data_IF_748458068086
#
_entry.id   IF_748458068086
#
_cell.length_a   1.000
_cell.length_b   1.000
_cell.length_c   1.000
_cell.angle_alpha   90.00
_cell.angle_beta   90.00
_cell.angle_gamma   90.00
#
_symmetry.space_group_name_H-M   'P 1'
#
loop_
_entity.id
_entity.type
_entity.pdbx_description
1 polymer ?
#
# COMPACT_ATOMS: atom_id res chain seq x y z
N UNK A 1 -8.42 -104.50 -27.46
CA UNK A 1 -7.09 -103.83 -28.34
C UNK A 1 -7.49 -102.59 -28.84
N UNK A 2 -6.32 -102.14 -28.88
CA UNK A 2 -5.56 -101.01 -29.81
C UNK A 2 -5.45 -100.07 -28.60
N UNK A 3 -4.64 -99.54 -28.32
CA UNK A 3 -3.56 -98.39 -27.94
C UNK A 3 -4.08 -97.40 -29.20
N UNK A 4 -3.75 -95.98 -28.54
CA UNK A 4 -3.39 -95.07 -29.25
C UNK A 4 -2.69 -93.94 -28.43
N UNK A 5 -1.69 -93.67 -28.30
CA UNK A 5 -1.07 -92.57 -27.71
C UNK A 5 -1.38 -91.24 -28.07
N UNK A 6 -1.27 -90.28 -27.69
CA UNK A 6 -0.83 -88.87 -27.83
C UNK A 6 -0.05 -88.11 -27.20
N UNK A 7 1.06 -87.72 -27.69
CA UNK A 7 2.01 -87.11 -27.38
C UNK A 7 1.93 -85.29 -27.08
N UNK A 8 1.30 -84.73 -25.77
CA UNK A 8 0.92 -83.33 -25.46
C UNK A 8 2.52 -82.63 -25.40
N UNK A 9 2.62 -81.78 -26.61
CA UNK A 9 3.72 -80.48 -26.66
C UNK A 9 2.93 -80.09 -25.84
N UNK A 10 4.46 -79.64 -24.92
CA UNK A 10 3.88 -78.60 -23.79
C UNK A 10 4.67 -77.43 -24.37
N UNK A 11 4.11 -76.41 -24.80
CA UNK A 11 4.55 -75.09 -25.14
C UNK A 11 4.86 -74.12 -23.99
N UNK A 12 6.02 -73.95 -23.38
CA UNK A 12 6.29 -72.72 -22.50
C UNK A 12 6.45 -71.56 -23.66
N UNK A 13 5.45 -71.01 -22.82
CA UNK A 13 4.88 -69.52 -23.12
C UNK A 13 5.72 -68.77 -22.21
N UNK A 14 7.03 -67.88 -22.22
CA UNK A 14 7.29 -67.03 -21.56
C UNK A 14 6.59 -65.67 -21.34
N UNK A 15 5.87 -65.26 -21.03
CA UNK A 15 5.62 -64.06 -20.76
C UNK A 15 6.75 -62.82 -20.01
N UNK A 16 6.71 -62.40 -20.62
CA UNK A 16 8.22 -61.22 -20.05
C UNK A 16 6.92 -60.02 -19.68
N UNK A 17 6.99 -60.37 -18.04
CA UNK A 17 6.51 -58.99 -16.89
C UNK A 17 7.36 -57.88 -16.97
N UNK A 18 6.68 -57.32 -18.27
CA UNK A 18 7.19 -55.51 -18.80
C UNK A 18 7.34 -54.50 -17.55
N UNK A 19 7.67 -54.41 -16.38
CA UNK A 19 8.22 -53.33 -15.29
C UNK A 19 8.25 -51.81 -16.05
N UNK A 20 6.60 -51.94 -16.76
CA UNK A 20 6.60 -50.32 -16.77
C UNK A 20 6.79 -49.07 -15.38
N UNK A 21 8.14 -49.02 -15.15
CA UNK A 21 8.44 -47.84 -14.62
C UNK A 21 8.06 -46.79 -14.43
N UNK A 22 6.36 -46.80 -14.21
CA UNK A 22 5.74 -45.31 -14.25
C UNK A 22 6.99 -44.20 -13.27
N UNK A 23 7.45 -43.46 -13.83
CA UNK A 23 8.58 -42.67 -13.28
C UNK A 23 7.16 -41.41 -13.25
N UNK A 24 6.83 -41.35 -11.74
CA UNK A 24 6.34 -40.80 -10.82
C UNK A 24 7.44 -39.32 -11.25
N UNK A 25 7.47 -38.96 -12.23
CA UNK A 25 7.63 -37.65 -12.01
C UNK A 25 6.86 -36.65 -10.96
N UNK A 26 7.49 -36.58 -9.84
CA UNK A 26 7.53 -35.58 -8.86
C UNK A 26 6.80 -34.45 -9.64
N UNK A 27 6.16 -33.74 -10.03
CA UNK A 27 5.91 -32.16 -10.62
C UNK A 27 6.62 -31.33 -9.16
N UNK A 28 7.64 -30.75 -9.04
CA UNK A 28 8.50 -30.03 -7.97
C UNK A 28 7.26 -29.12 -8.20
N UNK A 29 6.44 -29.78 -6.96
CA UNK A 29 5.72 -28.53 -6.64
C UNK A 29 6.29 -27.37 -6.18
N UNK A 30 5.59 -26.20 -7.01
CA UNK A 30 6.49 -24.77 -7.64
C UNK A 30 5.56 -24.14 -5.95
N UNK A 31 6.60 -23.65 -4.72
CA UNK A 31 6.23 -23.16 -3.74
C UNK A 31 4.84 -22.31 -3.75
N UNK A 32 4.09 -22.37 -2.71
CA UNK A 32 2.93 -22.26 -2.73
C UNK A 32 2.68 -20.49 -2.63
N UNK A 33 3.85 -20.22 -2.12
CA UNK A 33 3.73 -18.36 -2.32
C UNK A 33 5.27 -18.43 -2.48
N UNK A 34 5.64 -17.99 -3.69
CA UNK A 34 7.08 -18.05 -4.38
C UNK A 34 7.31 -16.50 -4.14
N UNK A 35 6.61 -15.42 -3.77
CA UNK A 35 7.11 -14.24 -2.61
C UNK A 35 7.50 -14.41 -1.42
N UNK A 36 6.63 -15.20 -0.64
CA UNK A 36 6.92 -15.43 0.60
C UNK A 36 8.65 -15.89 0.47
N UNK A 37 8.68 -17.51 -0.07
CA UNK A 37 9.73 -17.65 -0.19
C UNK A 37 11.36 -16.86 -0.39
N UNK A 38 11.04 -16.05 -1.55
CA UNK A 38 11.98 -14.77 -1.72
C UNK A 38 12.16 -14.04 -0.34
N UNK A 39 11.63 -13.96 0.03
CA UNK A 39 11.20 -12.73 1.55
C UNK A 39 12.16 -13.44 2.48
N UNK A 40 11.95 -14.89 2.63
CA UNK A 40 12.61 -15.63 3.62
C UNK A 40 13.73 -15.77 3.45
N UNK A 41 13.90 -16.12 2.16
CA UNK A 41 15.29 -16.86 1.75
C UNK A 41 16.61 -15.67 1.81
N UNK A 42 15.94 -14.36 1.06
CA UNK A 42 16.44 -13.14 1.21
C UNK A 42 16.83 -12.43 2.74
N UNK A 43 16.38 -13.22 3.83
CA UNK A 43 15.83 -12.63 5.09
C UNK A 43 15.75 -11.14 5.53
N UNK A 44 14.64 -10.70 4.34
CA UNK A 44 14.44 -9.30 4.15
C UNK A 44 13.14 -9.41 3.74
N UNK A 45 12.21 -8.23 4.14
CA UNK A 45 11.05 -7.41 3.45
C UNK A 45 11.17 -6.09 2.97
N UNK A 46 11.27 -6.31 1.65
CA UNK A 46 11.05 -4.35 0.93
C UNK A 46 9.87 -4.27 0.97
N UNK A 47 9.83 -3.30 1.43
CA UNK A 47 8.24 -2.46 1.54
C UNK A 47 8.36 -0.96 0.83
N UNK A 48 8.02 -0.50 -0.16
CA UNK A 48 7.74 1.01 -0.87
C UNK A 48 6.82 1.93 0.21
N UNK A 49 7.48 2.72 -0.36
CA UNK A 49 6.76 3.90 0.54
C UNK A 49 7.42 5.41 -0.16
N UNK A 50 6.17 6.33 -0.35
CA UNK A 50 6.53 7.61 -1.02
C UNK A 50 7.92 8.41 0.04
N UNK A 51 7.74 8.08 1.59
CA UNK A 51 8.07 9.42 2.16
C UNK A 51 8.11 10.75 2.15
N UNK A 52 6.95 11.12 1.97
CA UNK A 52 6.30 12.55 1.84
C UNK A 52 4.94 12.29 2.19
N UNK A 53 4.48 11.87 3.36
CA UNK A 53 3.30 12.04 3.34
C UNK A 53 3.05 11.52 4.93
N UNK A 54 3.71 12.43 6.06
CA UNK A 54 3.65 13.03 7.59
C UNK A 54 1.73 12.86 7.93
N UNK A 55 1.53 12.21 8.90
CA UNK A 55 2.19 11.24 9.90
C UNK A 55 2.32 9.70 9.29
N UNK A 56 1.59 9.49 8.01
CA UNK A 56 1.63 7.86 7.67
C UNK A 56 3.36 7.72 7.12
N UNK A 57 4.13 8.41 6.29
CA UNK A 57 5.42 8.39 5.78
C UNK A 57 5.79 9.51 5.64
N UNK A 58 7.29 9.44 6.33
CA UNK A 58 8.08 10.87 6.06
C UNK A 58 9.45 10.28 5.92
N UNK A 59 10.30 11.38 5.16
CA UNK A 59 11.42 11.44 5.51
C UNK A 59 12.16 12.59 6.77
N UNK A 60 12.81 11.63 7.02
CA UNK A 60 13.31 12.78 8.57
C UNK A 60 14.34 13.22 8.24
N UNK A 61 15.60 14.48 8.65
CA UNK A 61 16.42 15.10 8.71
C UNK A 61 17.72 14.23 8.45
N UNK A 62 17.86 13.20 9.15
CA UNK A 62 18.76 11.88 8.82
C UNK A 62 18.62 10.98 7.70
N UNK A 63 17.61 11.10 7.31
CA UNK A 63 17.20 10.30 5.94
C UNK A 63 16.35 8.85 6.47
N UNK A 64 15.95 8.94 7.29
CA UNK A 64 15.05 7.49 7.47
C UNK A 64 13.78 7.99 7.43
N UNK A 65 12.98 6.61 6.76
CA UNK A 65 11.71 7.13 6.91
C UNK A 65 11.02 6.57 8.16
N UNK A 66 10.45 7.41 8.56
CA UNK A 66 9.71 7.24 10.13
C UNK A 66 8.02 7.57 9.59
N UNK A 67 6.96 7.26 10.30
CA UNK A 67 5.56 7.70 10.13
C UNK A 67 4.59 5.93 11.00
N UNK A 68 3.55 6.24 10.63
CA UNK A 68 2.76 5.06 11.13
C UNK A 68 2.90 3.38 9.98
N UNK A 69 3.19 3.98 8.59
CA UNK A 69 3.55 3.19 7.45
C UNK A 69 4.91 2.17 8.01
N UNK A 70 5.34 3.29 8.19
CA UNK A 70 7.44 2.47 8.62
C UNK A 70 7.32 1.32 10.01
N UNK A 71 6.02 1.66 11.09
CA UNK A 71 6.41 1.44 12.36
C UNK A 71 5.10 -0.01 12.31
N UNK A 72 4.43 -0.38 11.53
CA UNK A 72 3.58 -1.22 10.59
C UNK A 72 4.53 -2.22 9.74
N UNK A 73 5.29 -1.38 9.19
CA UNK A 73 6.46 -2.12 8.10
C UNK A 73 7.30 -2.97 9.12
N UNK A 74 7.47 -2.50 10.29
CA UNK A 74 8.42 -3.26 11.52
C UNK A 74 7.63 -3.82 11.91
N UNK A 75 6.43 -3.84 12.48
CA UNK A 75 5.98 -5.02 12.97
C UNK A 75 5.38 -6.02 12.22
N UNK A 76 5.13 -6.14 10.95
CA UNK A 76 4.93 -7.36 9.93
C UNK A 76 6.25 -7.66 9.41
N UNK A 77 7.60 -7.35 9.12
CA UNK A 77 8.65 -8.01 9.00
C UNK A 77 8.96 -8.50 10.44
N UNK A 78 8.51 -7.54 11.39
CA UNK A 78 8.96 -8.74 12.82
C UNK A 78 8.40 -10.12 12.66
N UNK A 79 7.04 -10.28 12.22
CA UNK A 79 6.45 -11.05 12.39
C UNK A 79 6.42 -11.98 11.69
N UNK A 80 7.36 -11.83 10.40
CA UNK A 80 7.99 -12.86 9.39
C UNK A 80 9.17 -13.55 9.95
N UNK A 81 9.80 -12.63 10.98
CA UNK A 81 11.25 -12.99 11.40
C UNK A 81 12.16 -12.69 10.33
N UNK A 82 11.69 -11.60 9.52
CA UNK A 82 13.02 -11.01 9.02
C UNK A 82 13.26 -9.54 9.09
N UNK A 83 14.37 -8.70 7.88
CA UNK A 83 14.73 -7.24 8.28
C UNK A 83 14.01 -6.76 7.57
N UNK A 84 13.47 -5.67 8.13
CA UNK A 84 12.76 -4.43 7.29
C UNK A 84 13.87 -3.61 6.36
N UNK A 85 13.42 -3.49 5.20
CA UNK A 85 14.38 -2.30 3.78
C UNK A 85 12.94 -1.67 3.58
N UNK A 86 12.92 -0.10 4.01
CA UNK A 86 11.59 0.51 3.55
C UNK A 86 12.82 1.48 1.94
N UNK A 87 11.87 1.08 0.90
CA UNK A 87 12.36 1.61 0.01
C UNK A 87 11.58 3.14 -0.80
N UNK A 88 12.29 4.02 -0.36
CA UNK A 88 11.13 5.66 -0.94
C UNK A 88 11.37 5.72 -2.45
N UNK A 89 10.28 6.28 -2.75
CA UNK A 89 10.14 5.98 -4.31
C UNK A 89 9.34 7.34 -4.68
N UNK A 90 8.78 7.77 -5.86
CA UNK A 90 7.77 8.48 -6.37
C UNK A 90 6.70 7.68 -5.93
N UNK A 91 5.28 8.81 -5.36
CA UNK A 91 4.15 8.06 -5.12
C UNK A 91 3.28 7.25 -5.98
N UNK A 92 3.26 7.92 -7.77
CA UNK A 92 2.83 7.06 -8.83
C UNK A 92 3.85 5.85 -9.13
N UNK A 93 5.12 5.23 -8.97
CA UNK A 93 5.75 4.19 -9.36
C UNK A 93 5.51 3.67 -7.83
N UNK A 94 4.99 3.57 -6.81
CA UNK A 94 4.10 2.51 -6.09
C UNK A 94 3.63 1.34 -6.49
N UNK A 95 2.16 1.12 -6.51
CA UNK A 95 2.04 0.23 -7.44
C UNK A 95 2.10 -0.19 -8.25
N UNK A 96 2.97 0.45 -9.59
CA UNK A 96 3.57 -0.32 -10.11
C UNK A 96 5.05 -1.39 -10.19
N UNK A 97 6.02 -0.46 -9.15
CA UNK A 97 7.01 -1.72 -8.51
C UNK A 97 6.61 -2.61 -7.83
N UNK A 98 5.12 -2.65 -6.98
CA UNK A 98 4.78 -3.88 -6.72
C UNK A 98 4.31 -4.67 -7.75
N UNK A 99 3.70 -4.66 -8.81
CA UNK A 99 3.04 -5.20 -9.78
C UNK A 99 4.46 -6.13 -10.71
N UNK A 100 5.26 -5.22 -10.80
CA UNK A 100 6.81 -5.88 -11.49
C UNK A 100 7.70 -6.84 -10.47
N UNK A 101 7.13 -6.88 -9.17
CA UNK A 101 8.00 -7.66 -8.01
C UNK A 101 9.35 -6.63 -7.66
N UNK A 102 9.62 -5.32 -8.10
CA UNK A 102 10.83 -4.87 -7.03
C UNK A 102 10.71 -4.92 -5.94
N UNK A 103 9.29 -4.70 -5.38
CA UNK A 103 9.05 -4.80 -3.56
C UNK A 103 8.49 -5.39 -3.33
N UNK A 104 8.28 -5.99 -1.96
CA UNK A 104 7.10 -7.22 -2.02
C UNK A 104 6.19 -6.35 -1.41
N UNK A 105 5.94 -5.48 -1.11
CA UNK A 105 4.57 -4.68 -0.71
C UNK A 105 4.84 -3.05 -0.50
N UNK A 106 3.74 -2.46 -1.12
CA UNK A 106 3.78 -0.85 -0.36
C UNK A 106 2.60 -0.84 0.66
N UNK A 107 3.18 0.27 1.71
CA UNK A 107 2.88 0.91 2.49
C UNK A 107 2.75 2.47 2.58
N UNK A 108 1.94 3.66 2.33
CA UNK A 108 2.25 4.22 1.72
C UNK A 108 0.46 5.79 1.97
N UNK A 109 0.25 5.34 2.51
CA UNK A 109 -1.39 5.99 2.83
C UNK A 109 -2.14 5.74 1.63
N UNK A 110 -2.09 4.52 0.64
CA UNK A 110 -2.34 3.72 -0.07
C UNK A 110 -4.16 3.50 0.25
N UNK A 111 -4.89 4.64 -0.55
CA UNK A 111 -6.38 4.43 -0.67
C UNK A 111 -7.15 3.10 -1.16
N UNK A 112 -7.59 2.30 -0.50
CA UNK A 112 -7.95 0.85 -1.23
C UNK A 112 -9.08 1.09 -2.10
N UNK A 113 -9.22 1.22 -3.28
CA UNK A 113 -10.21 1.39 -4.35
C UNK A 113 -10.16 0.37 -5.28
N UNK A 114 -11.23 -0.08 -5.39
CA UNK A 114 -11.49 -0.68 -7.32
C UNK A 114 -11.01 -0.60 -8.27
N UNK A 115 -10.81 0.73 -8.88
CA UNK A 115 -9.37 0.73 -9.61
C UNK A 115 -8.29 0.12 -9.15
N UNK A 116 -7.97 0.30 -8.09
CA UNK A 116 -6.26 -0.10 -7.55
C UNK A 116 -6.33 -1.39 -7.56
N UNK A 117 -7.64 -2.32 -7.22
CA UNK A 117 -7.52 -3.60 -6.70
C UNK A 117 -7.62 -4.21 -7.91
N UNK A 118 -7.99 -3.68 -9.03
CA UNK A 118 -7.84 -4.32 -10.61
C UNK A 118 -6.55 -4.85 -11.19
N UNK A 119 -5.29 -4.29 -10.19
CA UNK A 119 -3.83 -4.36 -10.65
C UNK A 119 -3.09 -5.18 -9.12
N UNK A 120 -3.61 -4.77 -8.14
CA UNK A 120 -2.66 -5.11 -6.81
C UNK A 120 -3.94 -5.96 -5.98
N UNK A 121 -3.41 -6.91 -4.98
CA UNK A 121 -3.95 -7.15 -3.57
C UNK A 121 -3.76 -5.99 -2.67
N UNK A 122 -5.29 -5.92 -1.88
CA UNK A 122 -4.99 -4.80 -0.91
C UNK A 122 -5.31 -5.66 0.55
N UNK A 123 -4.75 -5.76 1.81
CA UNK A 123 -4.89 -5.96 2.84
C UNK A 123 -5.07 -4.83 3.54
N UNK A 124 -6.14 -4.94 4.65
CA UNK A 124 -6.35 -3.90 5.37
C UNK A 124 -7.87 -3.66 5.64
N UNK A 125 -8.64 -2.58 6.14
CA UNK A 125 -7.96 -1.46 6.21
C UNK A 125 -6.87 -1.36 7.65
N UNK A 126 -5.98 -0.58 8.05
CA UNK A 126 -5.65 -0.35 8.85
C UNK A 126 -5.66 1.21 9.44
N UNK A 127 -6.20 1.93 8.47
CA UNK A 127 -6.60 3.33 9.07
C UNK A 127 -7.84 3.23 8.53
N UNK A 128 -8.65 4.45 8.35
CA UNK A 128 -9.73 4.94 7.67
C UNK A 128 -9.00 6.23 8.06
N UNK A 129 -8.98 7.39 6.52
CA UNK A 129 -8.76 8.78 6.65
C UNK A 129 -9.44 9.24 5.63
N UNK A 130 -9.84 10.33 4.87
CA UNK A 130 -10.50 11.03 4.37
C UNK A 130 -9.67 12.30 3.60
N UNK A 131 -10.63 12.86 2.66
CA UNK A 131 -10.21 13.73 1.49
C UNK A 131 -10.48 15.61 2.56
N UNK A 132 -9.51 16.01 2.58
CA UNK A 132 -9.39 17.26 3.05
C UNK A 132 -8.30 18.33 2.18
N UNK A 133 -8.57 19.41 2.71
CA UNK A 133 -7.84 20.85 1.93
C UNK A 133 -7.05 21.50 2.88
N UNK A 134 -5.85 21.82 2.46
CA UNK A 134 -5.05 22.62 3.25
C UNK A 134 -4.66 24.03 2.35
N UNK A 135 -5.23 24.99 3.15
CA UNK A 135 -5.39 26.41 2.37
C UNK A 135 -5.17 27.34 3.65
N UNK A 136 -5.27 29.06 2.95
CA UNK A 136 -4.86 29.92 3.51
C UNK A 136 -6.18 30.32 3.62
N UNK A 137 -6.82 30.54 2.74
CA UNK A 137 -8.70 31.15 2.90
C UNK A 137 -9.16 30.35 4.30
N UNK A 138 -9.88 31.47 5.56
CA UNK A 138 -10.00 30.67 6.71
C UNK A 138 -11.94 30.68 5.89
N UNK A 139 -12.28 31.03 4.75
CA UNK A 139 -13.84 30.59 4.26
C UNK A 139 -13.61 29.03 3.53
N UNK A 140 -12.94 28.79 2.71
CA UNK A 140 -12.70 27.43 2.27
C UNK A 140 -12.80 26.52 3.59
N UNK A 141 -11.55 26.99 4.52
CA UNK A 141 -11.38 25.78 5.57
C UNK A 141 -12.89 25.38 6.54
N UNK A 142 -13.63 26.26 5.95
CA UNK A 142 -15.04 25.90 6.63
C UNK A 142 -16.21 25.03 6.01
N UNK A 143 -15.83 24.95 4.43
CA UNK A 143 -16.42 24.12 3.95
C UNK A 143 -17.15 22.55 4.27
N UNK A 144 -18.00 22.34 4.25
CA UNK A 144 -18.49 21.18 4.37
C UNK A 144 -18.98 20.50 3.31
N UNK A 145 -19.25 20.94 1.99
CA UNK A 145 -18.80 20.05 0.80
C UNK A 145 -17.92 20.12 -0.52
N UNK A 146 -17.18 19.61 -0.73
CA UNK A 146 -16.45 19.82 -2.05
C UNK A 146 -16.78 20.37 -3.07
N UNK A 147 -18.22 19.92 -3.41
CA UNK A 147 -18.92 20.85 -4.71
C UNK A 147 -18.88 22.32 -4.70
N UNK A 148 -18.46 23.28 -3.27
CA UNK A 148 -18.40 24.59 -3.21
C UNK A 148 -17.20 25.13 -3.58
N UNK A 149 -15.92 24.44 -3.71
CA UNK A 149 -15.10 24.25 -4.49
C UNK A 149 -14.61 24.56 -6.03
N UNK A 150 -15.94 23.85 -6.64
CA UNK A 150 -16.47 23.86 -8.31
C UNK A 150 -16.60 24.94 -8.99
N UNK A 151 -15.97 25.62 -9.08
CA UNK A 151 -15.99 27.40 -9.47
C UNK A 151 -14.44 27.38 -10.53
N UNK A 152 -14.75 28.45 -12.05
CA UNK A 152 -13.63 28.45 -12.30
C UNK A 152 -12.40 29.16 -12.11
N UNK A 153 -13.34 29.85 -10.93
CA UNK A 153 -11.87 30.92 -10.54
C UNK A 153 -11.10 30.42 -9.21
N UNK A 154 -11.34 29.02 -8.86
CA UNK A 154 -10.70 28.29 -7.67
C UNK A 154 -9.69 27.68 -8.44
N UNK A 155 -8.55 27.60 -7.76
CA UNK A 155 -7.41 26.84 -8.04
C UNK A 155 -6.92 25.80 -7.02
N UNK A 156 -6.39 24.47 -7.08
CA UNK A 156 -6.48 23.31 -6.75
C UNK A 156 -5.21 22.60 -6.48
N UNK A 157 -4.24 22.30 -5.67
CA UNK A 157 -3.35 21.03 -6.16
C UNK A 157 -3.70 19.84 -5.66
N UNK A 158 -3.23 18.92 -6.26
CA UNK A 158 -3.06 17.46 -5.86
C UNK A 158 -2.17 16.60 -6.39
N UNK A 159 -1.81 15.99 -5.66
CA UNK A 159 -0.70 14.67 -5.72
C UNK A 159 -0.97 14.00 -6.88
N UNK A 160 -0.22 13.77 -8.02
CA UNK A 160 -0.31 12.95 -8.94
C UNK A 160 -0.50 11.42 -8.61
N UNK A 161 -1.63 10.95 -9.84
CA UNK A 161 -1.94 9.20 -9.55
C UNK A 161 -2.79 9.27 -8.08
N UNK A 162 -2.82 10.47 -7.40
CA UNK A 162 -3.40 10.11 -6.21
C UNK A 162 -5.06 9.93 -6.30
N UNK A 163 -5.60 9.54 -5.38
CA UNK A 163 -7.19 9.45 -4.55
C UNK A 163 -7.60 11.31 -4.89
N UNK A 164 -6.76 11.71 -4.33
CA UNK A 164 -7.19 13.39 -4.41
C UNK A 164 -7.43 14.12 -6.09
N UNK A 165 -6.28 13.59 -6.78
CA UNK A 165 -6.71 13.97 -8.12
C UNK A 165 -7.96 13.54 -8.64
N UNK A 166 -8.60 12.10 -8.33
CA UNK A 166 -9.34 11.77 -8.97
C UNK A 166 -10.35 12.30 -8.52
N UNK A 167 -10.52 12.47 -7.35
CA UNK A 167 -11.41 13.31 -6.41
C UNK A 167 -11.39 14.53 -6.76
N UNK A 168 -11.25 15.42 -7.37
CA UNK A 168 -10.90 16.43 -7.65
C UNK A 168 -11.60 16.69 -8.98
N UNK A 169 -11.24 16.03 -9.97
CA UNK A 169 -11.83 15.30 -11.48
C UNK A 169 -13.17 15.20 -11.40
N UNK A 170 -13.44 14.25 -10.37
CA UNK A 170 -14.76 13.77 -10.19
C UNK A 170 -16.02 15.33 -9.87
N UNK A 171 -15.62 15.54 -8.50
CA UNK A 171 -15.58 16.35 -7.86
C UNK A 171 -15.95 18.45 -8.06
N UNK A 172 -15.14 18.38 -8.80
CA UNK A 172 -14.72 20.08 -9.18
C UNK A 172 -14.05 20.22 -10.41
N UNK A 173 -15.04 19.53 -11.37
CA UNK A 173 -14.57 19.62 -12.58
C UNK A 173 -13.96 20.95 -13.31
N UNK A 174 -14.74 22.08 -12.52
CA UNK A 174 -14.50 23.18 -13.05
C UNK A 174 -13.13 24.42 -11.99
N UNK A 175 -13.00 23.94 -11.37
CA UNK A 175 -11.60 24.32 -10.80
C UNK A 175 -10.57 24.08 -11.56
N UNK A 176 -9.80 25.01 -11.76
CA UNK A 176 -8.29 24.89 -11.87
C UNK A 176 -7.21 24.31 -11.39
N UNK A 177 -6.74 22.54 -11.42
CA UNK A 177 -6.05 21.49 -11.10
C UNK A 177 -4.73 22.09 -11.98
N UNK A 178 -3.75 21.77 -10.36
CA UNK A 178 -2.79 21.62 -10.37
C UNK A 178 -1.91 20.39 -9.94
N UNK A 179 -1.16 19.76 -10.83
CA UNK A 179 -0.86 18.77 -10.53
C UNK A 179 0.74 18.74 -10.06
N UNK A 180 0.75 18.20 -8.47
CA UNK A 180 2.08 18.22 -8.18
C UNK A 180 3.18 16.52 -8.15
N UNK A 181 4.28 16.31 -7.55
CA UNK A 181 5.02 15.27 -7.82
C UNK A 181 5.15 14.85 -6.39
N UNK A 182 4.99 15.63 -5.62
CA UNK A 182 5.21 15.73 -4.06
C UNK A 182 4.21 16.75 -3.38
N UNK A 183 3.98 16.28 -1.92
CA UNK A 183 2.93 16.95 -1.51
C UNK A 183 3.35 18.31 -0.68
N UNK A 184 4.66 18.11 -0.15
CA UNK A 184 5.30 19.26 0.19
C UNK A 184 5.37 20.64 -1.17
N UNK A 185 5.36 20.19 -2.41
CA UNK A 185 5.02 21.06 -3.47
C UNK A 185 3.45 21.47 -3.10
N UNK A 186 2.76 20.86 -3.22
CA UNK A 186 1.68 21.37 -2.86
C UNK A 186 1.29 22.37 -2.24
N UNK A 187 2.21 22.10 -0.78
CA UNK A 187 2.16 22.84 0.45
C UNK A 187 2.95 24.50 -0.36
N UNK A 188 3.96 24.04 -0.46
CA UNK A 188 4.76 25.19 -1.13
C UNK A 188 4.11 26.56 -1.74
N UNK A 189 2.74 25.70 -3.16
CA UNK A 189 2.24 26.17 -3.78
C UNK A 189 0.96 27.27 -2.85
N UNK A 190 0.37 26.53 -2.07
CA UNK A 190 -0.96 27.17 -0.88
C UNK A 190 -0.08 28.14 -0.41
N UNK A 191 1.11 28.09 -0.27
CA UNK A 191 1.81 28.97 0.50
C UNK A 191 2.33 30.47 0.15
N UNK A 192 2.50 30.05 -1.37
CA UNK A 192 2.89 31.46 -2.10
C UNK A 192 1.49 32.11 -2.21
N UNK A 193 0.61 31.11 -2.39
CA UNK A 193 -0.46 32.04 -3.19
C UNK A 193 -0.90 31.28 -4.43
N UNK A 194 -0.44 30.68 -4.82
CA UNK A 194 -0.06 29.85 -6.73
C UNK A 194 -1.32 28.75 -6.72
N UNK A 195 -2.06 28.78 -5.61
CA UNK A 195 -3.23 27.78 -5.17
C UNK A 195 -3.99 28.21 -4.42
N UNK A 196 -5.24 28.26 -4.44
CA UNK A 196 -6.45 28.88 -3.77
C UNK A 196 -6.50 27.02 -2.26
N UNK A 197 -6.18 25.92 -2.78
CA UNK A 197 -6.10 24.85 -1.78
C UNK A 197 -5.00 23.94 -2.32
N UNK A 198 -4.59 22.86 -1.45
CA UNK A 198 -3.85 21.49 -1.82
C UNK A 198 -5.12 20.75 -1.26
N UNK A 199 -5.83 19.95 -2.39
CA UNK A 199 -6.21 18.79 -1.82
C UNK A 199 -5.31 17.26 -1.11
N UNK A 200 -5.62 17.12 0.04
CA UNK A 200 -4.82 15.67 0.64
C UNK A 200 -5.97 15.13 1.31
N UNK A 201 -4.63 14.03 2.80
CA UNK A 201 -5.31 13.12 3.12
C UNK A 201 -5.70 14.34 3.94
N UNK A 202 -6.59 14.17 5.31
CA UNK A 202 -6.40 15.45 6.39
C UNK A 202 -5.79 15.23 7.44
N UNK A 203 -5.05 13.85 7.87
CA UNK A 203 -4.21 14.04 8.60
C UNK A 203 -2.81 14.73 8.33
N UNK A 204 -2.46 14.28 7.06
CA UNK A 204 -1.50 15.62 6.38
C UNK A 204 -1.46 17.08 6.24
N UNK A 205 -3.03 17.33 6.00
CA UNK A 205 -3.12 18.83 6.45
C UNK A 205 -3.11 19.03 7.95
N UNK A 206 -3.69 18.25 8.79
CA UNK A 206 -3.37 18.79 10.25
C UNK A 206 -2.13 19.09 10.43
N UNK A 207 -1.18 17.78 10.27
CA UNK A 207 0.35 17.83 10.32
C UNK A 207 1.10 19.20 9.65
N UNK A 208 0.36 19.44 8.39
CA UNK A 208 1.24 20.86 7.76
C UNK A 208 0.77 22.01 8.61
N UNK A 209 -0.72 22.42 8.86
CA UNK A 209 -0.95 23.36 9.99
C UNK A 209 -0.13 23.64 10.68
N UNK A 210 -0.14 22.58 12.06
CA UNK A 210 1.09 22.53 12.72
C UNK A 210 2.41 22.66 12.18
N UNK A 211 3.11 22.10 11.30
CA UNK A 211 4.54 22.52 11.13
C UNK A 211 4.89 23.76 10.71
N UNK A 212 3.77 24.36 9.68
CA UNK A 212 4.10 25.76 9.37
C UNK A 212 2.84 26.78 10.22
N UNK A 213 3.07 26.96 11.29
CA UNK A 213 2.27 27.60 12.17
C UNK A 213 2.20 29.32 11.70
N UNK A 214 3.56 29.62 10.93
CA UNK A 214 3.16 31.28 10.95
C UNK A 214 2.81 31.93 9.82
N UNK A 215 2.51 30.49 9.02
CA UNK A 215 1.84 30.76 7.48
C UNK A 215 0.49 31.01 7.46
N UNK A 216 -0.73 31.02 8.08
CA UNK A 216 -1.92 31.28 8.43
C UNK A 216 -2.70 29.73 7.63
N UNK A 217 -2.12 28.92 7.46
CA UNK A 217 -2.66 27.93 6.73
C UNK A 217 -3.49 27.23 7.73
N UNK A 218 -4.69 26.65 7.45
CA UNK A 218 -6.18 26.18 7.76
C UNK A 218 -6.23 24.95 6.86
N UNK A 219 -6.82 24.17 7.55
CA UNK A 219 -7.75 22.64 7.06
C UNK A 219 -9.31 22.62 7.62
N UNK A 220 -10.02 21.76 6.52
CA UNK A 220 -11.55 21.26 7.69
C UNK A 220 -11.21 20.72 8.97
N UNK A 221 -12.33 21.34 9.48
CA UNK A 221 -12.48 20.53 10.89
C UNK A 221 -13.35 18.96 10.24
N UNK A 222 -13.61 18.63 9.41
CA UNK A 222 -14.22 17.45 9.43
C UNK A 222 -14.06 16.94 7.72
N UNK A 223 -13.25 15.95 7.26
CA UNK A 223 -12.96 15.76 6.11
C UNK A 223 -14.18 15.82 5.04
N UNK A 224 -14.12 15.61 3.63
CA UNK A 224 -14.92 15.64 2.54
C UNK A 224 -15.44 14.09 2.20
N UNK A 225 -14.64 12.92 2.83
CA UNK A 225 -14.60 11.74 2.84
C UNK A 225 -14.54 10.65 3.70
N UNK A 226 -14.77 9.66 3.11
CA UNK A 226 -13.70 8.35 4.31
C UNK A 226 -13.15 7.57 3.46
N UNK A 227 -11.89 7.23 3.69
CA UNK A 227 -10.41 6.61 2.93
C UNK A 227 -10.28 5.82 3.48
N UNK A 228 -9.98 4.11 3.12
CA UNK A 228 -9.65 3.06 3.80
C UNK A 228 -8.28 2.89 3.00
N UNK A 229 -7.37 3.16 4.01
CA UNK A 229 -5.93 2.56 3.70
C UNK A 229 -5.47 1.41 3.91
N UNK A 230 -4.79 0.93 2.90
CA UNK A 230 -4.44 -0.25 2.79
C UNK A 230 -2.89 -0.82 2.99
N UNK A 231 -2.36 -2.10 2.85
CA UNK A 231 -1.27 -2.48 2.01
C UNK A 231 -1.35 -3.38 0.90
N UNK A 232 -0.68 -2.46 -0.09
CA UNK A 232 -0.97 -3.07 -1.36
C UNK A 232 -0.01 -4.28 -1.90
N UNK A 233 -0.09 -4.76 -2.13
CA UNK A 233 0.27 -6.57 -2.35
C UNK A 233 0.27 -7.17 -3.71
N UNK A 234 1.40 -7.79 -4.34
CA UNK A 234 1.13 -8.27 -5.52
C UNK A 234 0.02 -9.45 -5.52
N UNK A 235 -0.59 -9.46 -7.07
CA UNK A 235 -1.66 -9.74 -7.12
C UNK A 235 -2.27 -11.12 -7.49
N UNK A 236 -1.18 -11.77 -7.17
CA UNK A 236 -1.01 -13.33 -7.54
C UNK A 236 -0.57 -14.55 -6.53
N UNK A 237 -0.50 -13.79 -5.40
CA UNK A 237 -0.05 -14.45 -4.02
C UNK A 237 -1.17 -14.31 -2.85
N UNK A 238 -1.97 -16.12 -3.46
CA UNK A 238 -3.54 -15.60 -2.10
C UNK A 238 -2.34 -16.00 -0.11
N UNK A 239 -1.24 -16.49 -0.42
CA UNK A 239 -0.93 -16.99 0.58
C UNK A 239 -0.40 -15.84 1.60
N UNK A 240 0.37 -14.68 0.57
CA UNK A 240 0.94 -13.73 1.27
C UNK A 240 0.09 -13.04 1.44
N UNK A 241 -1.22 -12.55 0.95
CA UNK A 241 -2.52 -12.13 1.36
C UNK A 241 -3.04 -12.52 2.62
N UNK A 242 -3.39 -14.07 2.59
CA UNK A 242 -3.30 -14.38 3.97
C UNK A 242 -2.57 -14.00 5.30
N UNK A 243 -1.27 -14.35 5.15
CA UNK A 243 -0.07 -14.20 5.81
C UNK A 243 -0.55 -12.49 6.45
N UNK A 244 -0.18 -11.87 5.46
CA UNK A 244 -0.70 -9.96 5.80
C UNK A 244 -1.81 -9.76 6.66
N UNK A 245 -2.98 -10.89 6.30
CA UNK A 245 -4.27 -10.20 6.72
C UNK A 245 -4.04 -10.69 8.44
N UNK A 246 -3.56 -11.83 8.78
CA UNK A 246 -3.18 -12.38 9.99
C UNK A 246 -2.15 -11.92 10.43
N UNK A 247 -1.49 -11.45 9.80
CA UNK A 247 -0.18 -10.49 10.66
C UNK A 247 -1.21 -8.58 11.28
N UNK A 248 -1.65 -8.80 10.37
CA UNK A 248 -2.64 -7.37 10.61
C UNK A 248 -3.64 -7.44 11.77
N UNK A 249 -4.14 -8.34 11.78
CA UNK A 249 -5.31 -8.91 12.63
C UNK A 249 -4.39 -8.78 14.47
N UNK A 250 -3.63 -10.14 14.26
CA UNK A 250 -2.63 -10.01 15.10
C UNK A 250 -2.28 -8.39 16.09
N UNK A 251 -1.50 -7.72 15.08
CA UNK A 251 -1.04 -6.65 15.62
C UNK A 251 -2.42 -5.66 15.81
N UNK A 252 -3.25 -5.66 15.05
CA UNK A 252 -4.48 -4.97 15.90
C UNK A 252 -4.93 -5.62 17.28
N UNK A 253 -5.44 -6.69 17.28
CA UNK A 253 -5.98 -7.29 18.52
C UNK A 253 -4.69 -7.19 19.81
N UNK A 254 -3.43 -7.17 19.53
CA UNK A 254 -2.32 -6.86 20.30
C UNK A 254 -2.85 -5.35 21.30
N UNK A 255 -2.89 -4.24 20.39
CA UNK A 255 -3.46 -2.91 20.84
C UNK A 255 -2.12 -1.94 20.13
N UNK A 256 -1.11 -3.01 19.54
CA UNK A 256 0.40 -2.29 18.68
C UNK A 256 -0.53 -0.91 17.58
N UNK A 257 -1.33 -1.71 17.07
CA UNK A 257 -1.83 -0.26 15.99
C UNK A 257 -2.36 0.80 16.87
N UNK A 258 -3.06 0.84 17.95
CA UNK A 258 -3.05 1.77 18.68
C UNK A 258 -2.54 2.83 19.43
N UNK A 259 -1.47 2.05 20.08
CA UNK A 259 -0.23 2.71 20.26
C UNK A 259 0.84 3.54 18.93
N UNK A 260 0.66 2.96 17.83
CA UNK A 260 1.24 3.49 16.98
C UNK A 260 0.69 5.15 16.56
N UNK A 261 -0.88 4.65 16.12
CA UNK A 261 -1.56 5.57 16.61
C UNK A 261 -1.25 7.31 17.03
N UNK A 262 -1.34 6.44 18.24
CA UNK A 262 -1.36 7.39 19.39
C UNK A 262 0.24 8.04 19.19
N UNK A 263 1.02 7.83 19.32
CA UNK A 263 2.49 8.31 18.56
C UNK A 263 2.29 9.37 17.64
N UNK A 264 1.77 8.79 16.71
CA UNK A 264 1.65 9.47 15.26
C UNK A 264 0.63 10.50 15.18
N UNK A 265 -0.31 10.48 16.05
CA UNK A 265 -1.43 11.50 15.57
C UNK A 265 -1.85 12.26 17.15
N UNK A 266 -1.39 11.86 18.10
CA UNK A 266 -1.74 12.45 19.39
C UNK A 266 -0.16 12.79 19.93
N UNK A 267 1.07 12.55 19.57
CA UNK A 267 2.48 13.08 20.18
C UNK A 267 2.58 14.45 19.30
N UNK A 268 3.69 15.47 19.28
CA UNK A 268 4.02 15.91 18.16
C UNK A 268 5.64 16.00 18.24
N UNK A 269 6.56 15.42 18.81
CA UNK A 269 7.65 16.03 19.45
C UNK A 269 8.13 15.50 17.77
N UNK A 270 7.99 14.33 17.32
CA UNK A 270 8.70 13.86 16.35
C UNK A 270 8.43 14.92 14.58
N UNK A 271 7.71 15.85 14.48
CA UNK A 271 7.47 16.76 13.41
C UNK A 271 8.97 17.65 13.49
N UNK A 272 9.69 18.10 14.72
CA UNK A 272 11.14 18.60 14.92
C UNK A 272 12.03 17.93 14.04
N UNK A 273 11.76 16.17 13.67
CA UNK A 273 12.34 15.53 12.93
C UNK A 273 12.25 15.27 11.46
N UNK A 274 11.20 15.97 11.06
CA UNK A 274 10.92 15.68 9.41
C UNK A 274 11.48 17.16 8.83
N UNK A 275 12.02 16.72 7.57
CA UNK A 275 13.18 18.11 6.59
C UNK A 275 12.57 18.75 6.32
#
# INVERSE_FOLDING_TARGET
MKRWSLVVSILASLTLAGCSSVCHQSAAGGSASPIIDRIVQRGELRVATSGSQPPLSATAKDGTIIGLDADLAAALASAMGVKLTMVPMQFDALLPSVQRGEVDMAISGLTMTPQRNLKVAFVGPYLVSGMSILTKSKTLAKLRKAEELDTPTVKVAALRSSTAERFAQQTIPKATMVLVDTLDDGVALVREGKVDALIADHPFCMVSVYRYRGDDLATLETPFTFEPLGIALPPNDPLLVNLMQNALADIDDSGAIYDMMYTWFEEDDWVQRLK
#
